data_IF_220630723253
#
_entry.id   IF_220630723253
#
_cell.length_a   1.000
_cell.length_b   1.000
_cell.length_c   1.000
_cell.angle_alpha   90.00
_cell.angle_beta   90.00
_cell.angle_gamma   90.00
#
_symmetry.space_group_name_H-M   'P 1'
#
loop_
_entity.id
_entity.type
_entity.pdbx_description
1 polymer ?
#
# COMPACT_ATOMS: atom_id res chain seq x y z
N UNK A 1 -1.21 10.39 -26.92
CA UNK A 1 -1.82 11.26 -25.32
C UNK A 1 -3.54 10.48 -26.02
N UNK A 2 -4.26 10.39 -24.42
CA UNK A 2 -5.69 9.66 -24.88
C UNK A 2 -6.87 10.61 -25.21
N UNK A 3 -7.44 10.22 -25.99
CA UNK A 3 -8.68 10.91 -26.68
C UNK A 3 -10.20 11.46 -24.80
N UNK A 4 -10.39 12.04 -24.97
CA UNK A 4 -11.84 12.49 -24.31
C UNK A 4 -12.73 11.11 -23.60
N UNK A 5 -12.95 10.22 -24.87
CA UNK A 5 -13.87 9.36 -24.66
C UNK A 5 -13.21 8.48 -23.64
N UNK A 6 -11.46 8.36 -23.51
CA UNK A 6 -10.82 7.07 -23.40
C UNK A 6 -10.41 7.75 -21.60
N UNK A 7 -10.70 9.14 -21.47
CA UNK A 7 -10.27 9.64 -20.13
C UNK A 7 -11.86 9.40 -19.24
N UNK A 8 -13.12 9.80 -20.13
CA UNK A 8 -14.57 9.12 -19.17
C UNK A 8 -14.31 7.87 -19.07
N UNK A 9 -14.20 6.58 -19.91
CA UNK A 9 -14.13 5.68 -19.90
C UNK A 9 -13.38 5.00 -18.68
N UNK A 10 -12.47 5.82 -18.51
CA UNK A 10 -11.57 5.37 -16.86
C UNK A 10 -11.67 5.87 -16.00
N UNK A 11 -12.53 6.95 -16.06
CA UNK A 11 -13.09 7.36 -14.75
C UNK A 11 -14.48 6.96 -14.34
N UNK A 12 -15.28 5.88 -15.34
CA UNK A 12 -16.74 5.80 -15.41
C UNK A 12 -16.18 4.58 -14.52
N UNK A 13 -15.14 3.79 -14.05
CA UNK A 13 -15.31 2.75 -13.50
C UNK A 13 -15.51 2.18 -12.08
N UNK A 14 -16.55 1.46 -12.29
CA UNK A 14 -17.32 1.23 -10.40
C UNK A 14 -16.22 0.39 -10.03
N UNK A 15 -15.35 -0.81 -10.06
CA UNK A 15 -14.96 -1.68 -9.95
C UNK A 15 -13.64 -2.15 -10.52
N UNK A 16 -12.76 -2.20 -9.48
CA UNK A 16 -11.23 -2.25 -10.37
C UNK A 16 -10.88 -3.60 -9.13
N UNK A 17 -10.71 -4.99 -10.04
CA UNK A 17 -9.82 -5.65 -9.53
C UNK A 17 -8.19 -5.89 -9.86
N UNK A 18 -7.60 -5.87 -8.48
CA UNK A 18 -5.87 -5.82 -9.18
C UNK A 18 -5.64 -7.05 -8.82
N UNK A 19 -5.57 -7.87 -9.57
CA UNK A 19 -5.16 -9.35 -8.73
C UNK A 19 -6.06 -9.94 -7.91
N UNK A 20 -5.50 -10.93 -7.10
CA UNK A 20 -5.88 -10.98 -5.82
C UNK A 20 -5.82 -10.58 -4.51
N UNK A 21 -4.95 -9.81 -5.14
CA UNK A 21 -3.94 -8.76 -3.94
C UNK A 21 -5.20 -7.75 -3.36
N UNK A 22 -6.02 -6.43 -3.94
CA UNK A 22 -6.83 -5.55 -3.99
C UNK A 22 -7.67 -5.38 -4.56
N UNK A 23 -8.59 -4.98 -4.31
CA UNK A 23 -9.87 -4.30 -5.33
C UNK A 23 -9.85 -3.09 -4.78
N UNK A 24 -10.45 -2.23 -5.84
CA UNK A 24 -10.87 -0.65 -5.71
C UNK A 24 -12.02 -0.28 -6.00
N UNK A 25 -12.84 0.00 -5.06
CA UNK A 25 -14.27 0.71 -5.23
C UNK A 25 -14.54 1.94 -5.68
N UNK A 26 -14.93 2.61 -6.00
CA UNK A 26 -14.76 3.57 -7.25
C UNK A 26 -15.51 4.51 -6.65
N UNK A 27 -16.80 3.77 -6.42
CA UNK A 27 -17.88 4.51 -5.80
C UNK A 27 -18.08 5.21 -4.26
N UNK A 28 -17.29 4.09 -3.83
CA UNK A 28 -17.11 4.46 -1.84
C UNK A 28 -16.26 5.28 -1.95
N UNK A 29 -14.92 5.19 -2.92
CA UNK A 29 -13.56 5.51 -2.86
C UNK A 29 -12.78 4.80 -1.57
N UNK A 30 -13.01 3.37 -1.56
CA UNK A 30 -12.18 1.98 -0.59
C UNK A 30 -11.40 1.20 -1.70
N UNK A 31 -10.17 0.74 -1.16
CA UNK A 31 -8.98 -0.07 -1.78
C UNK A 31 -9.28 -1.26 -0.37
N UNK A 32 -9.74 -2.27 -0.60
CA UNK A 32 -9.74 -3.63 0.33
C UNK A 32 -8.84 -4.51 -0.43
N UNK A 33 -7.76 -4.73 0.73
CA UNK A 33 -6.88 -5.73 0.68
C UNK A 33 -7.27 -7.34 1.22
N UNK A 34 -8.15 -8.04 0.55
CA UNK A 34 -8.56 -9.16 1.10
C UNK A 34 -7.62 -10.19 2.13
N UNK A 35 -6.08 -10.39 1.39
CA UNK A 35 -5.41 -10.97 2.62
C UNK A 35 -5.30 -10.47 3.52
N UNK A 36 -5.25 -8.90 4.07
CA UNK A 36 -5.57 -8.29 5.21
C UNK A 36 -6.55 -8.26 5.72
N UNK A 37 -8.01 -8.33 5.21
CA UNK A 37 -9.12 -7.86 5.95
C UNK A 37 -9.13 -6.51 6.11
N UNK A 38 -8.26 -5.77 5.64
CA UNK A 38 -8.59 -3.79 5.42
C UNK A 38 -9.00 -3.41 4.50
N UNK A 39 -9.53 -2.43 4.74
CA UNK A 39 -10.32 -1.38 4.39
C UNK A 39 -9.83 0.00 3.99
N UNK A 40 -9.27 0.58 3.35
CA UNK A 40 -8.70 1.82 3.23
C UNK A 40 -9.38 2.91 2.48
N UNK A 41 -9.75 4.13 3.39
CA UNK A 41 -10.39 4.78 2.41
C UNK A 41 -9.55 5.69 1.56
N UNK A 42 -9.73 6.15 0.82
CA UNK A 42 -8.98 7.29 -0.47
C UNK A 42 -10.03 8.59 -0.63
N UNK A 43 -9.03 9.26 -1.00
CA UNK A 43 -9.59 10.50 -1.60
C UNK A 43 -9.73 10.35 -3.34
N UNK A 44 -10.72 11.32 -3.48
CA UNK A 44 -10.99 11.14 -5.26
C UNK A 44 -9.87 11.33 -6.14
N UNK A 45 -8.54 12.15 -5.83
CA UNK A 45 -7.45 11.72 -6.41
C UNK A 45 -6.32 10.96 -5.84
N UNK A 46 -6.20 10.04 -5.10
CA UNK A 46 -5.84 8.64 -4.78
C UNK A 46 -6.39 7.60 -5.24
N UNK A 47 -7.96 7.94 -5.47
CA UNK A 47 -8.60 7.04 -6.02
C UNK A 47 -7.93 7.16 -7.20
N UNK A 48 -7.78 8.20 -8.07
CA UNK A 48 -7.89 8.42 -9.66
C UNK A 48 -6.39 7.87 -9.91
N UNK A 49 -5.58 8.27 -9.10
CA UNK A 49 -4.43 7.62 -9.06
C UNK A 49 -3.87 6.42 -9.42
N UNK A 50 -4.90 5.40 -8.29
CA UNK A 50 -4.59 3.72 -8.34
C UNK A 50 -5.25 3.19 -9.85
N UNK A 51 -6.44 4.06 -10.02
CA UNK A 51 -7.31 3.71 -11.47
C UNK A 51 -5.84 4.01 -12.38
N UNK A 52 -5.35 4.79 -12.65
CA UNK A 52 -4.01 4.75 -13.26
C UNK A 52 -3.29 3.55 -13.76
N UNK A 53 -2.73 3.85 -12.10
CA UNK A 53 -1.48 2.53 -12.28
C UNK A 53 -2.21 1.19 -12.55
N UNK A 54 -3.62 0.87 -12.15
CA UNK A 54 -3.79 -1.13 -12.37
C UNK A 54 -4.03 -0.84 -14.06
N UNK A 55 -4.48 0.12 -14.58
CA UNK A 55 -4.91 0.26 -15.79
C UNK A 55 -3.38 0.56 -17.01
N UNK A 56 -2.29 0.34 -15.97
CA UNK A 56 -0.69 0.28 -16.71
C UNK A 56 -0.22 2.03 -17.35
N UNK A 57 -1.01 2.82 -16.45
CA UNK A 57 -0.92 4.49 -16.63
C UNK A 57 -0.46 5.19 -16.14
N UNK A 58 1.67 4.68 -16.70
CA UNK A 58 2.41 5.08 -15.30
C UNK A 58 3.42 6.39 -15.73
N UNK A 59 2.99 7.25 -17.20
CA UNK A 59 3.66 8.08 -17.66
C UNK A 59 3.60 9.51 -16.39
N UNK A 60 3.94 10.21 -15.75
CA UNK A 60 4.00 11.31 -15.19
C UNK A 60 2.76 12.67 -15.78
N UNK A 61 3.01 12.44 -17.02
CA UNK A 61 2.31 13.46 -17.79
C UNK A 61 0.46 13.04 -17.98
N UNK A 62 0.41 11.51 -18.27
CA UNK A 62 -0.78 10.83 -18.14
C UNK A 62 -1.20 10.94 -17.02
N UNK A 63 -0.92 10.20 -16.14
CA UNK A 63 -1.53 10.32 -14.59
C UNK A 63 -2.15 11.94 -14.03
N UNK A 64 -0.94 12.63 -14.51
CA UNK A 64 -1.73 14.11 -14.27
C UNK A 64 -2.52 14.95 -14.85
N UNK A 65 -2.47 14.36 -16.24
CA UNK A 65 -4.12 14.56 -16.85
C UNK A 65 -5.27 13.42 -16.26
N UNK A 66 -5.47 12.66 -16.33
CA UNK A 66 -6.03 11.39 -15.94
C UNK A 66 -6.66 12.02 -13.96
N UNK A 67 -5.39 12.25 -13.49
CA UNK A 67 -6.25 12.21 -12.04
C UNK A 67 -7.16 13.55 -11.78
N UNK A 68 -6.23 15.33 -12.73
CA UNK A 68 -6.65 16.24 -12.38
C UNK A 68 -7.47 16.65 -14.01
N UNK A 69 -8.08 15.65 -14.87
CA UNK A 69 -8.92 15.61 -15.97
C UNK A 69 -10.14 16.81 -15.61
N UNK A 70 -10.82 17.24 -14.27
CA UNK A 70 -12.04 17.75 -14.11
C UNK A 70 -11.66 19.29 -13.41
N UNK A 71 -10.15 19.22 -13.25
CA UNK A 71 -9.90 20.39 -12.55
C UNK A 71 -9.53 21.72 -13.23
N UNK A 72 -10.17 22.59 -13.35
CA UNK A 72 -9.99 23.90 -14.64
C UNK A 72 -8.92 24.31 -13.65
N UNK A 73 -8.12 24.24 -12.41
CA UNK A 73 -6.54 24.70 -12.48
C UNK A 73 -5.85 24.18 -12.88
N UNK A 74 -4.87 25.43 -12.86
CA UNK A 74 -3.11 24.71 -13.31
C UNK A 74 -2.43 23.85 -12.52
N UNK A 75 -2.85 22.64 -12.61
CA UNK A 75 -2.03 21.52 -11.66
C UNK A 75 -0.50 21.39 -12.04
N UNK A 76 0.39 21.82 -10.81
CA UNK A 76 1.75 21.71 -10.94
C UNK A 76 2.40 20.62 -10.88
N UNK A 77 3.67 20.35 -10.98
CA UNK A 77 4.31 18.80 -10.85
C UNK A 77 4.28 18.57 -9.21
N UNK A 78 4.26 19.70 -8.35
CA UNK A 78 4.34 19.74 -7.04
C UNK A 78 3.22 18.82 -6.31
N UNK A 79 1.51 19.33 -7.07
CA UNK A 79 0.77 18.31 -6.74
C UNK A 79 0.92 17.11 -6.98
N UNK A 80 1.32 16.51 -8.15
CA UNK A 80 1.84 14.89 -8.22
C UNK A 80 2.73 14.12 -7.21
N UNK A 81 3.52 15.14 -7.10
CA UNK A 81 4.95 14.83 -6.00
C UNK A 81 4.02 14.71 -4.11
N UNK A 82 3.03 15.48 -4.27
CA UNK A 82 2.57 15.46 -3.07
C UNK A 82 1.60 13.99 -3.00
N UNK A 83 0.86 13.90 -3.94
CA UNK A 83 -0.36 12.87 -4.01
C UNK A 83 0.63 11.69 -4.23
N UNK A 84 1.66 11.54 -4.70
CA UNK A 84 2.31 10.14 -4.35
C UNK A 84 3.25 10.25 -3.02
N UNK A 85 3.06 10.91 -2.73
CA UNK A 85 3.76 10.84 -1.10
C UNK A 85 2.89 10.62 -0.37
N UNK A 86 1.66 11.22 -0.34
CA UNK A 86 0.58 11.18 0.21
C UNK A 86 -0.10 9.78 0.51
N UNK A 87 0.10 8.98 -0.62
CA UNK A 87 -0.49 7.76 -1.51
C UNK A 87 0.54 6.66 -0.22
N UNK A 88 1.66 6.73 -0.54
CA UNK A 88 2.49 6.20 0.04
C UNK A 88 2.86 6.25 1.78
N UNK A 89 2.18 7.37 1.96
CA UNK A 89 2.35 7.34 3.72
C UNK A 89 0.75 6.79 4.22
N UNK A 90 -0.08 6.90 3.23
CA UNK A 90 -2.00 6.05 3.68
C UNK A 90 -1.84 4.78 3.22
N UNK A 91 -0.52 3.90 2.10
CA UNK A 91 0.01 2.73 2.81
C UNK A 91 0.12 2.22 3.55
N UNK A 92 1.48 3.24 4.08
CA UNK A 92 2.53 2.85 5.65
C UNK A 92 1.66 3.07 6.27
N UNK A 93 0.45 3.50 6.85
CA UNK A 93 -0.56 4.35 8.26
C UNK A 93 -1.15 2.60 8.41
N UNK A 94 -1.12 2.08 7.21
CA UNK A 94 -2.34 0.41 7.16
C UNK A 94 -0.97 -0.55 7.00
N UNK A 95 0.20 -0.36 7.74
CA UNK A 95 0.87 -1.62 7.42
C UNK A 95 1.11 -1.92 6.05
N UNK A 96 1.18 -1.44 5.44
CA UNK A 96 1.13 -2.01 3.88
C UNK A 96 2.82 -1.13 3.24
N UNK A 97 3.96 -1.93 2.78
CA UNK A 97 5.07 -1.29 2.45
C UNK A 97 5.19 -0.41 1.42
N UNK A 98 6.36 0.60 1.59
CA UNK A 98 5.70 1.70 0.70
C UNK A 98 6.50 1.61 -0.56
N UNK A 99 7.31 0.87 -0.88
CA UNK A 99 7.92 0.43 -2.20
C UNK A 99 6.63 -0.42 -2.85
N UNK A 100 5.70 -0.56 -2.66
CA UNK A 100 3.94 -0.92 -3.64
C UNK A 100 3.95 -0.03 -4.70
N UNK A 101 4.61 1.43 -4.69
CA UNK A 101 4.74 2.09 -5.40
C UNK A 101 6.16 2.81 -5.79
N UNK A 102 6.32 2.46 -6.79
CA UNK A 102 8.05 2.41 -7.61
C UNK A 102 7.75 4.05 -8.29
N UNK A 103 8.83 4.48 -7.61
CA UNK A 103 9.10 5.78 -8.98
C UNK A 103 10.29 5.47 -9.93
N UNK A 104 9.85 5.68 -11.28
CA UNK A 104 10.54 5.72 -12.44
C UNK A 104 11.46 6.93 -12.94
N UNK A 105 12.86 6.98 -12.40
CA UNK A 105 13.03 8.16 -12.86
C UNK A 105 12.79 8.50 -14.24
N UNK A 106 12.43 9.88 -14.33
CA UNK A 106 12.56 10.52 -15.33
C UNK A 106 10.99 10.03 -16.43
N UNK A 107 10.34 9.07 -15.80
CA UNK A 107 9.03 8.64 -16.68
C UNK A 107 7.73 8.90 -15.83
N UNK A 108 7.65 8.89 -14.51
CA UNK A 108 6.45 8.54 -14.14
C UNK A 108 6.26 7.44 -12.59
N UNK A 109 5.58 6.66 -12.36
CA UNK A 109 4.98 5.75 -11.03
C UNK A 109 4.00 4.39 -12.07
N UNK A 110 5.01 3.84 -11.12
CA UNK A 110 4.14 2.16 -11.61
C UNK A 110 3.84 1.83 -9.79
N UNK A 111 3.13 0.47 -9.89
CA UNK A 111 2.85 -0.85 -9.36
C UNK A 111 4.59 -1.49 -8.98
N UNK A 112 4.79 -2.22 -7.91
CA UNK A 112 5.78 -3.09 -8.05
C UNK A 112 4.98 -4.20 -7.89
N UNK A 113 4.76 -4.67 -9.12
CA UNK A 113 3.82 -6.44 -9.22
C UNK A 113 4.70 -7.23 -8.62
N UNK A 114 6.49 -7.57 -8.94
CA UNK A 114 6.89 -8.59 -7.98
C UNK A 114 7.25 -8.28 -6.61
N UNK A 115 6.65 -6.96 -6.01
CA UNK A 115 6.77 -7.23 -4.38
C UNK A 115 5.02 -7.45 -3.94
N UNK A 116 4.15 -7.13 -4.45
CA UNK A 116 3.11 -7.49 -4.71
C UNK A 116 2.61 -9.58 -4.59
N UNK A 117 3.38 -9.68 -5.33
CA UNK A 117 2.87 -11.42 -6.01
C UNK A 117 4.12 -11.93 -4.61
N UNK A 118 4.97 -11.38 -3.66
CA UNK A 118 5.55 -11.93 -3.13
C UNK A 118 4.64 -12.14 -1.71
N UNK A 119 4.39 -10.92 -1.50
CA UNK A 119 2.93 -10.92 -0.24
C UNK A 119 1.72 -11.31 -0.57
N UNK A 120 1.31 -11.42 -1.58
CA UNK A 120 0.33 -12.82 -2.17
C UNK A 120 0.96 -13.87 -1.42
N UNK A 121 2.14 -14.66 -1.84
CA UNK A 121 2.54 -15.73 -1.69
C UNK A 121 2.55 -15.98 0.21
N UNK A 122 3.58 -14.92 0.55
CA UNK A 122 3.55 -14.66 1.88
C UNK A 122 2.18 -15.28 2.79
N UNK A 123 1.05 -14.68 2.72
CA UNK A 123 -0.38 -13.95 3.02
C UNK A 123 -1.09 -16.10 2.71
N UNK A 124 -0.98 -16.42 1.82
CA UNK A 124 -1.39 -17.92 1.24
C UNK A 124 -0.57 -18.61 2.27
N UNK A 125 0.56 -18.38 2.24
CA UNK A 125 1.33 -19.35 3.17
C UNK A 125 0.99 -19.41 4.73
N UNK A 126 0.61 -18.09 5.21
CA UNK A 126 0.10 -18.08 6.60
C UNK A 126 -0.86 -18.51 7.21
N UNK A 127 -1.71 -18.56 5.65
CA UNK A 127 -2.86 -19.82 6.33
C UNK A 127 -3.41 -20.83 5.92
N UNK A 128 -2.15 -21.05 5.98
CA UNK A 128 -1.85 -22.87 5.74
C UNK A 128 -0.99 -23.63 6.78
N UNK A 129 -0.65 -22.50 7.91
CA UNK A 129 -0.06 -23.18 8.99
C UNK A 129 -0.63 -22.89 10.20
N UNK A 130 -1.81 -23.52 10.99
CA UNK A 130 -2.43 -23.78 11.97
C UNK A 130 -1.59 -24.70 13.19
N UNK A 131 -0.04 -24.08 13.41
CA UNK A 131 0.70 -24.77 14.38
C UNK A 131 0.21 -24.22 15.87
N UNK A 132 -0.99 -25.12 16.69
CA UNK A 132 -1.20 -24.89 17.75
C UNK A 132 0.34 -24.86 18.61
N UNK A 133 -0.41 -23.78 19.19
CA UNK A 133 0.75 -23.42 20.62
C UNK A 133 0.46 -24.75 21.38
N UNK A 134 1.33 -25.65 21.47
CA UNK A 134 0.91 -25.97 22.70
C UNK A 134 1.65 -25.94 23.92
N UNK A 135 0.78 -25.45 24.81
CA UNK A 135 1.60 -25.28 26.01
C UNK A 135 2.06 -26.15 26.68
N UNK A 136 3.41 -25.70 27.37
CA UNK A 136 4.33 -27.06 28.12
C UNK A 136 5.02 -25.42 29.37
N UNK A 137 4.54 -26.10 30.35
CA UNK A 137 4.30 -25.80 31.52
C UNK A 137 5.39 -26.31 32.25
N UNK A 138 7.06 -25.49 32.41
CA UNK A 138 7.55 -26.33 33.51
C UNK A 138 8.29 -24.99 34.03
N UNK A 139 7.69 -24.71 35.48
CA UNK A 139 8.56 -24.08 36.48
C UNK A 139 10.26 -23.91 36.53
N UNK A 140 11.08 -22.92 37.04
CA UNK A 140 12.00 -23.02 37.12
C UNK A 140 12.31 -21.41 37.47
N UNK A 141 12.17 -21.02 39.21
CA UNK A 141 12.41 -19.60 39.70
C UNK A 141 14.41 -20.09 39.47
N UNK A 142 14.59 -18.65 39.22
CA UNK A 142 16.02 -18.37 39.49
C UNK A 142 16.14 -16.72 38.95
N UNK A 143 15.86 -15.53 39.94
CA UNK A 143 16.09 -14.27 39.08
C UNK A 143 17.20 -13.93 39.87
N UNK A 144 18.74 -13.98 39.64
CA UNK A 144 19.85 -12.92 40.43
C UNK A 144 19.13 -11.77 40.39
N UNK A 145 19.20 -10.94 41.93
CA UNK A 145 18.65 -9.77 42.02
C UNK A 145 20.00 -8.91 41.99
N UNK A 146 19.92 -7.58 41.48
CA UNK A 146 21.13 -6.74 41.06
C UNK A 146 21.84 -6.32 42.33
N UNK A 147 21.62 -6.57 43.34
CA UNK A 147 22.49 -7.05 44.84
C UNK A 147 23.58 -7.62 44.93
N UNK A 148 23.50 -8.76 43.78
CA UNK A 148 24.66 -9.96 43.94
C UNK A 148 26.06 -9.57 42.53
N UNK A 149 25.76 -8.90 42.13
CA UNK A 149 26.48 -8.03 41.26
C UNK A 149 27.41 -6.65 41.48
N UNK A 150 26.90 -5.78 42.73
CA UNK A 150 27.49 -5.01 43.29
C UNK A 150 28.42 -5.50 44.62
N UNK A 151 28.32 -6.53 45.14
CA UNK A 151 29.25 -6.94 45.86
C UNK A 151 30.44 -7.38 44.95
N UNK A 152 30.85 -7.91 44.26
CA UNK A 152 31.86 -8.32 42.70
C UNK A 152 32.84 -7.38 42.38
N UNK A 153 32.15 -5.98 42.36
CA UNK A 153 32.78 -4.77 42.34
C UNK A 153 34.32 -4.20 42.61
N UNK A 154 34.57 -4.89 44.10
CA UNK A 154 34.98 -3.87 44.82
C UNK A 154 35.74 -4.80 45.55
N UNK A 155 36.69 -5.31 44.92
CA UNK A 155 37.73 -6.65 46.06
C UNK A 155 38.89 -6.48 44.48
#
# INVERSE_FOLDING_TARGET
MLSVEQYEKILDIENIHYSTFFSLDCQMNTLDIPCKKLTIALSETQKRLLICLTQKINSKREIINIVWYENHQCVRDNNYHQLVFQTRALLQRNQLPTNILITVPYYGLKINEPLLRKLEEEAMNTAASPHTFQDNLTDKNNRPSLKKWLLNAIR
#
